data_IF_961814760960
#
_entry.id   IF_961814760960
#
_cell.length_a   1.000
_cell.length_b   1.000
_cell.length_c   1.000
_cell.angle_alpha   90.00
_cell.angle_beta   90.00
_cell.angle_gamma   90.00
#
_symmetry.space_group_name_H-M   'P 1'
#
loop_
_entity.id
_entity.type
_entity.pdbx_description
1 polymer ?
#
# COMPACT_ATOMS: atom_id res chain seq x y z
N UNK A 1 18.22 -14.58 1.77
CA UNK A 1 19.42 -14.18 1.44
C UNK A 1 20.37 -15.52 2.86
N UNK A 2 21.86 -15.71 1.61
CA UNK A 2 22.66 -16.67 2.04
C UNK A 2 23.85 -16.64 1.66
N UNK A 3 25.36 -17.17 1.95
CA UNK A 3 26.54 -17.10 1.64
C UNK A 3 26.56 -18.54 0.02
N UNK A 4 27.37 -18.44 -0.71
CA UNK A 4 27.71 -19.31 -1.52
C UNK A 4 27.88 -20.57 -1.46
N UNK A 5 28.70 -20.17 -0.65
CA UNK A 5 29.02 -22.00 0.44
C UNK A 5 28.07 -22.40 0.95
N UNK A 6 26.92 -21.82 1.17
CA UNK A 6 25.49 -22.46 2.24
C UNK A 6 24.64 -22.54 1.32
N UNK A 7 24.79 -22.54 -0.41
CA UNK A 7 23.92 -22.68 -1.07
C UNK A 7 22.71 -23.50 -1.04
N UNK A 8 23.33 -24.87 -1.56
CA UNK A 8 23.02 -26.52 -1.55
C UNK A 8 21.88 -26.72 -0.25
N UNK A 9 22.81 -26.47 1.46
CA UNK A 9 21.46 -26.37 2.58
C UNK A 9 20.65 -25.32 2.41
N UNK A 10 20.82 -24.28 2.31
CA UNK A 10 19.96 -23.22 1.74
C UNK A 10 18.41 -23.64 1.15
N UNK A 11 18.72 -23.75 -0.32
CA UNK A 11 17.94 -24.49 -1.42
C UNK A 11 17.10 -25.96 -0.77
N UNK A 12 17.73 -26.69 -0.05
CA UNK A 12 17.28 -28.03 0.54
C UNK A 12 16.23 -27.61 1.51
N UNK A 13 16.94 -26.50 2.72
CA UNK A 13 15.71 -25.95 3.41
C UNK A 13 14.66 -25.52 3.00
N UNK A 14 14.60 -24.27 1.94
CA UNK A 14 13.90 -23.43 1.35
C UNK A 14 13.00 -24.32 0.72
N UNK A 15 12.95 -25.71 -0.03
CA UNK A 15 12.44 -26.79 -0.68
C UNK A 15 11.65 -27.34 -0.06
N UNK A 16 12.38 -28.23 1.62
CA UNK A 16 11.19 -28.54 2.42
C UNK A 16 9.96 -28.13 3.09
N UNK A 17 10.26 -26.05 3.35
CA UNK A 17 9.62 -25.49 3.52
C UNK A 17 8.56 -25.28 2.55
N UNK A 18 8.83 -24.87 1.34
CA UNK A 18 7.65 -24.89 0.32
C UNK A 18 6.78 -26.64 -0.37
N UNK A 19 7.69 -26.96 -0.21
CA UNK A 19 7.42 -28.45 -0.75
C UNK A 19 6.44 -29.58 0.18
N UNK A 20 6.69 -29.66 1.43
CA UNK A 20 6.50 -30.30 2.58
C UNK A 20 6.59 -29.85 4.18
N UNK A 21 5.70 -28.88 3.99
CA UNK A 21 5.65 -28.48 5.42
C UNK A 21 5.18 -29.19 6.36
N UNK A 22 5.77 -29.27 7.61
CA UNK A 22 5.47 -30.17 8.45
C UNK A 22 3.72 -30.05 9.24
N UNK A 23 3.09 -28.76 9.17
CA UNK A 23 2.18 -28.38 9.07
C UNK A 23 2.05 -28.80 11.14
N UNK A 24 2.88 -29.05 12.41
CA UNK A 24 3.15 -29.90 13.18
C UNK A 24 2.06 -29.20 14.16
N UNK A 25 0.87 -29.60 15.26
CA UNK A 25 0.06 -28.97 16.03
C UNK A 25 0.68 -28.52 16.34
N UNK A 26 1.58 -28.30 17.34
CA UNK A 26 2.46 -27.59 18.33
C UNK A 26 2.59 -26.10 17.26
N UNK A 27 3.32 -25.96 16.28
CA UNK A 27 3.81 -25.12 15.08
C UNK A 27 2.48 -24.26 14.97
N UNK A 28 1.02 -24.73 14.79
CA UNK A 28 0.10 -24.26 14.17
C UNK A 28 -0.20 -23.71 15.44
N UNK A 29 0.16 -24.33 16.62
CA UNK A 29 -0.31 -23.23 18.09
C UNK A 29 0.26 -22.14 18.16
N UNK A 30 1.40 -21.87 17.90
CA UNK A 30 2.38 -21.37 18.53
C UNK A 30 1.80 -19.98 17.48
N UNK A 31 1.87 -20.28 16.21
CA UNK A 31 1.62 -19.11 15.34
C UNK A 31 0.32 -18.72 15.42
N UNK A 32 -0.69 -19.43 15.67
CA UNK A 32 -2.28 -19.07 16.09
C UNK A 32 -2.26 -18.03 17.07
N UNK A 33 -1.56 -18.47 18.37
CA UNK A 33 -0.92 -17.35 19.45
C UNK A 33 -0.02 -15.84 18.94
N UNK A 34 0.86 -16.07 18.09
CA UNK A 34 1.12 -15.02 17.42
C UNK A 34 0.12 -13.83 16.64
N UNK A 35 -0.57 -14.42 15.82
CA UNK A 35 -1.67 -14.06 15.04
C UNK A 35 -2.54 -13.22 16.03
N UNK A 36 -3.13 -14.67 16.67
CA UNK A 36 -4.23 -14.05 17.96
C UNK A 36 -3.78 -12.66 18.63
N UNK A 37 -2.46 -12.61 18.93
CA UNK A 37 -1.90 -11.51 19.73
C UNK A 37 -1.79 -10.16 18.70
N UNK A 38 -0.92 -10.33 17.62
CA UNK A 38 -1.31 -9.35 16.67
C UNK A 38 -2.65 -8.45 16.56
N UNK A 39 -3.53 -9.54 16.21
CA UNK A 39 -5.28 -8.89 16.20
C UNK A 39 -5.64 -8.42 17.45
N UNK A 40 -5.10 -8.83 18.26
CA UNK A 40 -5.58 -7.99 20.22
C UNK A 40 -4.91 -6.67 19.90
N UNK A 41 -3.75 -6.58 19.51
CA UNK A 41 -3.21 -5.21 19.61
C UNK A 41 -3.69 -3.98 18.26
N UNK A 42 -4.19 -4.61 17.30
CA UNK A 42 -4.66 -4.00 16.30
C UNK A 42 -6.18 -3.21 16.85
N UNK A 43 -6.68 -3.90 17.79
CA UNK A 43 -8.12 -3.41 17.92
C UNK A 43 -7.65 -2.23 19.30
N UNK A 44 -6.52 -2.49 19.62
CA UNK A 44 -6.16 -1.18 20.63
C UNK A 44 -5.33 0.49 19.93
N UNK A 45 -4.91 -0.04 18.20
CA UNK A 45 -3.93 0.96 17.76
C UNK A 45 -5.50 1.41 16.59
N UNK A 46 -5.37 3.22 16.86
CA UNK A 46 -6.24 3.77 16.16
C UNK A 46 -5.90 3.80 14.59
N UNK A 47 -4.70 3.57 14.42
CA UNK A 47 -4.20 3.63 12.57
C UNK A 47 -5.03 1.69 12.23
N UNK A 48 -4.64 0.89 12.56
CA UNK A 48 -5.75 0.26 11.88
C UNK A 48 -6.85 0.02 12.32
N UNK A 49 -7.30 0.24 12.93
CA UNK A 49 -8.94 0.75 13.42
C UNK A 49 -9.45 1.70 12.16
N UNK A 50 -8.86 2.63 11.73
CA UNK A 50 -9.12 3.43 10.70
C UNK A 50 -8.88 2.74 9.47
N UNK A 51 -8.03 1.89 9.42
CA UNK A 51 -7.39 1.06 7.92
C UNK A 51 -8.68 0.23 7.35
N UNK A 52 -9.26 -0.86 8.92
CA UNK A 52 -10.07 -1.52 8.81
C UNK A 52 -11.59 -1.09 8.12
N UNK A 53 -11.86 0.38 9.07
CA UNK A 53 -13.12 0.80 8.79
C UNK A 53 -13.10 1.42 7.30
N UNK A 54 -12.36 1.77 6.90
CA UNK A 54 -11.87 2.39 5.35
C UNK A 54 -11.95 1.34 4.72
N UNK A 55 -11.31 0.39 4.63
CA UNK A 55 -11.13 -0.67 3.87
C UNK A 55 -12.85 -1.13 3.57
N UNK A 56 -13.51 -1.54 4.57
CA UNK A 56 -14.57 -2.27 5.02
C UNK A 56 -15.60 -1.44 4.06
N UNK A 57 -15.31 0.19 3.96
CA UNK A 57 -16.47 0.89 2.86
C UNK A 57 -16.14 0.84 1.84
N UNK A 58 -14.57 0.93 1.79
CA UNK A 58 -14.36 1.31 0.24
C UNK A 58 -14.61 0.21 -0.86
N UNK A 59 -14.86 -1.38 -0.12
CA UNK A 59 -14.25 -2.66 -0.85
C UNK A 59 -15.97 -3.49 -0.03
N UNK A 60 -16.56 -3.27 0.60
CA UNK A 60 -17.93 -4.00 0.59
C UNK A 60 -17.53 -5.64 1.00
N UNK A 61 -17.98 -6.25 0.06
CA UNK A 61 -18.42 -7.54 0.10
C UNK A 61 -16.10 -8.38 -0.78
N UNK A 62 -16.14 -7.20 -1.05
CA UNK A 62 -14.35 -8.02 -1.45
C UNK A 62 -13.31 -8.45 -0.16
N UNK A 63 -12.69 -8.82 -1.08
CA UNK A 63 -11.43 -9.32 0.23
C UNK A 63 -10.53 -8.29 0.44
N UNK A 64 -10.28 -7.34 -0.29
CA UNK A 64 -9.88 -6.28 0.61
C UNK A 64 -10.40 -4.97 1.44
N UNK A 65 -11.85 -5.26 1.64
CA UNK A 65 -12.51 -4.93 2.67
C UNK A 65 -11.91 -5.65 4.34
N UNK A 66 -11.62 -6.69 4.22
CA UNK A 66 -11.00 -7.52 5.46
C UNK A 66 -9.55 -7.53 5.64
N UNK A 67 -9.10 -7.76 6.72
CA UNK A 67 -7.80 -7.91 7.07
C UNK A 67 -7.06 -8.85 6.84
N UNK A 68 -6.09 -9.20 6.50
CA UNK A 68 -4.68 -10.28 5.89
C UNK A 68 -4.47 -11.20 7.17
N UNK A 69 -4.55 -10.86 8.16
CA UNK A 69 -4.73 -11.54 9.37
C UNK A 69 -5.56 -12.20 9.69
N UNK A 70 -7.15 -11.87 9.07
CA UNK A 70 -8.64 -12.43 9.64
C UNK A 70 -8.63 -12.06 10.83
N UNK A 71 -10.13 -12.46 11.19
CA UNK A 71 -10.06 -12.14 12.56
C UNK A 71 -9.74 -13.28 13.54
N UNK A 72 -10.24 -13.13 15.04
CA UNK A 72 -10.03 -13.49 16.20
C UNK A 72 -11.24 -14.70 16.23
N UNK A 73 -11.98 -14.97 15.75
CA UNK A 73 -12.86 -16.24 15.40
C UNK A 73 -12.65 -16.94 14.31
N UNK A 74 -11.85 -16.25 13.13
CA UNK A 74 -11.88 -17.14 12.06
C UNK A 74 -10.22 -17.93 12.01
N UNK A 75 -9.69 -17.16 12.76
CA UNK A 75 -7.98 -17.51 13.32
C UNK A 75 -8.35 -19.39 13.90
N UNK A 76 -9.13 -18.70 15.10
CA UNK A 76 -9.15 -19.29 16.19
C UNK A 76 -9.98 -20.50 15.74
N UNK A 77 -10.95 -20.79 14.51
CA UNK A 77 -11.63 -21.98 14.30
C UNK A 77 -10.47 -22.61 12.86
N UNK A 78 -9.77 -22.21 12.43
CA UNK A 78 -8.93 -22.74 11.12
C UNK A 78 -8.46 -24.09 12.16
N UNK A 79 -8.14 -25.24 10.98
CA UNK A 79 -7.51 -26.43 11.29
C UNK A 79 -6.32 -26.94 10.44
N UNK A 80 -5.59 -27.36 10.87
CA UNK A 80 -4.62 -28.12 10.02
C UNK A 80 -4.63 -28.71 8.57
N UNK A 81 -6.41 -29.16 8.42
CA UNK A 81 -6.92 -29.05 6.74
C UNK A 81 -6.83 -27.86 6.04
N UNK A 82 -7.55 -26.88 6.65
CA UNK A 82 -7.21 -25.62 6.05
C UNK A 82 -6.10 -25.27 5.49
N UNK A 83 -4.82 -25.31 6.07
CA UNK A 83 -3.87 -24.27 6.47
C UNK A 83 -3.07 -25.61 4.92
N UNK A 84 -3.17 -26.73 5.19
CA UNK A 84 -2.81 -27.54 4.09
C UNK A 84 -3.45 -27.22 2.50
N UNK A 85 -4.98 -27.33 2.65
CA UNK A 85 -5.68 -26.56 1.50
C UNK A 85 -5.24 -25.26 0.92
N UNK A 86 -5.05 -24.45 1.88
CA UNK A 86 -4.27 -22.70 1.16
C UNK A 86 -3.50 -22.88 1.12
N UNK A 87 -2.36 -24.01 1.68
CA UNK A 87 -1.09 -24.05 1.25
C UNK A 87 -0.67 -24.30 -0.57
N UNK A 88 -1.81 -25.37 -1.03
CA UNK A 88 -1.82 -25.52 -2.24
C UNK A 88 -2.38 -24.87 -2.85
N UNK A 89 -3.25 -23.95 -2.52
CA UNK A 89 -3.72 -22.96 -3.49
C UNK A 89 -2.85 -22.09 -3.44
N UNK A 90 -2.47 -21.41 -3.12
CA UNK A 90 -1.12 -20.48 -3.00
C UNK A 90 0.20 -20.73 -3.73
N UNK A 91 0.44 -21.88 -3.17
CA UNK A 91 1.78 -22.39 -3.65
C UNK A 91 1.90 -22.75 -4.99
N UNK A 92 1.43 -22.33 -6.19
CA UNK A 92 0.89 -23.19 -7.23
C UNK A 92 2.50 -22.44 -8.57
N UNK A 93 2.51 -22.60 -10.23
CA UNK A 93 3.78 -22.35 -10.60
C UNK A 93 2.88 -21.13 -11.53
N UNK A 94 1.67 -21.10 -11.49
CA UNK A 94 0.98 -20.26 -12.20
C UNK A 94 0.45 -18.71 -11.88
N UNK A 95 1.35 -18.03 -10.67
CA UNK A 95 1.52 -17.35 -9.43
C UNK A 95 2.66 -17.01 -9.25
N UNK A 96 3.62 -17.91 -9.83
CA UNK A 96 5.61 -17.57 -9.04
C UNK A 96 6.15 -16.43 -9.93
N UNK A 97 6.64 -15.61 -8.76
CA UNK A 97 7.22 -14.58 -9.67
C UNK A 97 8.75 -14.72 -8.38
N UNK A 98 9.51 -14.91 -9.20
CA UNK A 98 10.74 -15.34 -8.81
C UNK A 98 11.97 -13.90 -9.20
N UNK A 99 12.74 -13.55 -8.38
CA UNK A 99 14.03 -12.71 -8.90
C UNK A 99 15.32 -13.09 -7.71
N UNK A 100 16.35 -13.39 -8.44
CA UNK A 100 17.53 -13.84 -7.86
C UNK A 100 18.78 -12.92 -8.09
N UNK A 101 19.23 -12.30 -7.17
CA UNK A 101 20.45 -11.50 -7.12
C UNK A 101 21.49 -11.68 -6.46
N UNK A 102 22.75 -12.15 -7.41
CA UNK A 102 24.11 -12.73 -6.94
C UNK A 102 25.38 -13.44 -7.45
N UNK A 103 25.71 -13.91 -7.39
CA UNK A 103 26.45 -15.25 -7.91
C UNK A 103 26.14 -16.25 -8.28
N UNK A 104 25.68 -16.27 -9.26
CA UNK A 104 24.57 -17.50 -9.58
C UNK A 104 24.53 -17.01 -11.08
N UNK A 105 24.57 -18.32 -12.56
CA UNK A 105 24.21 -17.82 -13.90
C UNK A 105 22.59 -18.19 -13.77
N UNK A 106 22.31 -17.67 -15.42
CA UNK A 106 20.72 -18.29 -15.34
C UNK A 106 20.72 -20.00 -15.64
N UNK A 107 21.92 -20.47 -15.86
CA UNK A 107 21.52 -22.16 -16.00
C UNK A 107 21.36 -22.45 -14.84
N UNK A 108 22.56 -21.92 -14.12
CA UNK A 108 22.62 -22.67 -12.16
C UNK A 108 21.26 -22.22 -12.00
N UNK A 109 20.61 -21.17 -12.12
CA UNK A 109 19.14 -20.78 -11.62
C UNK A 109 18.54 -21.87 -12.40
N UNK A 110 18.19 -21.86 -12.98
CA UNK A 110 17.20 -22.66 -13.63
C UNK A 110 17.14 -24.33 -12.85
N UNK A 111 18.17 -24.88 -12.94
CA UNK A 111 18.34 -26.54 -12.59
C UNK A 111 18.23 -26.28 -10.65
N UNK A 112 18.60 -24.80 -10.20
CA UNK A 112 17.87 -24.71 -8.85
C UNK A 112 15.87 -24.61 -9.05
N UNK A 113 15.88 -23.45 -9.76
CA UNK A 113 14.16 -23.11 -9.41
C UNK A 113 13.50 -24.45 -9.69
N UNK A 114 13.66 -25.67 -10.89
CA UNK A 114 13.58 -26.82 -11.27
C UNK A 114 13.58 -27.96 -9.32
N UNK A 115 14.42 -27.79 -8.92
CA UNK A 115 14.44 -28.27 -8.00
C UNK A 115 13.69 -27.77 -6.89
N UNK A 116 13.48 -26.68 -6.19
CA UNK A 116 12.96 -26.18 -5.55
C UNK A 116 11.35 -25.93 -5.82
N UNK A 117 10.60 -25.76 -6.50
CA UNK A 117 9.44 -25.39 -7.47
C UNK A 117 8.58 -26.59 -8.37
N UNK A 118 9.97 -27.56 -9.40
CA UNK A 118 9.31 -28.52 -9.97
C UNK A 118 8.06 -29.59 -9.63
N UNK A 119 8.25 -29.10 -8.17
CA UNK A 119 6.47 -30.45 -7.81
C UNK A 119 5.48 -29.56 -7.26
N UNK A 120 5.60 -27.85 -7.79
CA UNK A 120 4.69 -27.56 -7.56
C UNK A 120 3.21 -27.90 -8.49
N UNK A 121 1.98 -27.52 -7.56
CA UNK A 121 1.10 -27.58 -8.55
C UNK A 121 0.98 -26.74 -9.84
N UNK A 122 0.62 -26.87 -11.13
CA UNK A 122 0.57 -25.84 -12.50
C UNK A 122 -0.73 -24.83 -11.99
N UNK A 123 -1.55 -25.29 -11.40
CA UNK A 123 -2.48 -23.97 -11.00
C UNK A 123 -3.25 -23.93 -9.49
N UNK A 124 -2.97 -22.64 -8.70
CA UNK A 124 -3.60 -22.81 -7.68
C UNK A 124 -4.85 -22.32 -7.78
N UNK A 125 -5.64 -21.65 -6.91
CA UNK A 125 -6.91 -21.93 -5.93
C UNK A 125 -7.58 -20.26 -7.14
N UNK A 126 -8.81 -20.19 -6.93
CA UNK A 126 -9.10 -18.80 -8.02
C UNK A 126 -8.74 -17.01 -7.09
N UNK A 127 -8.63 -16.14 -8.13
CA UNK A 127 -7.90 -15.31 -7.93
C UNK A 127 -9.34 -14.29 -7.82
N UNK A 128 -9.69 -13.44 -6.79
CA UNK A 128 -10.65 -12.21 -6.58
C UNK A 128 -10.55 -11.50 -7.89
N UNK A 129 -11.48 -11.59 -7.84
CA UNK A 129 -12.29 -10.58 -9.32
C UNK A 129 -12.05 -8.84 -9.23
N UNK A 130 -12.06 -8.37 -9.83
CA UNK A 130 -11.43 -6.77 -9.35
C UNK A 130 -12.79 -6.27 -8.61
N UNK A 131 -12.37 -5.05 -8.14
CA UNK A 131 -13.26 -4.25 -7.18
C UNK A 131 -13.41 -2.98 -7.35
N UNK A 132 -15.03 -2.73 -6.68
CA UNK A 132 -15.63 -1.25 -7.27
C UNK A 132 -15.30 -0.93 -5.78
N UNK A 133 -14.30 0.44 -5.83
CA UNK A 133 -14.13 1.68 -4.89
C UNK A 133 -15.22 1.93 -4.76
N UNK A 134 -16.67 1.97 -3.54
CA UNK A 134 -18.01 2.32 -3.22
C UNK A 134 -17.50 3.36 -2.21
N UNK A 135 -16.31 4.16 -1.51
CA UNK A 135 -16.49 4.69 -0.70
C UNK A 135 -17.12 6.49 -1.25
N UNK A 136 -17.83 6.54 -0.56
CA UNK A 136 -18.23 8.20 -1.08
C UNK A 136 -17.58 9.51 0.59
N UNK A 137 -18.05 10.69 -0.21
CA UNK A 137 -16.99 11.79 0.82
C UNK A 137 -18.20 11.67 2.25
N UNK A 138 -17.08 12.26 2.81
CA UNK A 138 -17.32 12.43 4.24
C UNK A 138 -16.93 12.47 5.40
N UNK A 139 -17.89 12.43 6.34
CA UNK A 139 -16.62 11.78 7.78
C UNK A 139 -17.29 10.93 8.86
N UNK A 140 -16.99 9.63 8.75
CA UNK A 140 -16.62 8.41 10.03
C UNK A 140 -16.01 8.56 11.18
N UNK A 141 -16.67 9.13 12.57
CA UNK A 141 -15.87 9.14 13.64
C UNK A 141 -16.17 7.61 13.80
N UNK A 142 -14.93 7.37 14.78
CA UNK A 142 -14.77 6.42 15.46
C UNK A 142 -15.05 6.50 16.74
N UNK A 143 -15.19 6.60 18.04
CA UNK A 143 -15.03 7.44 19.13
C UNK A 143 -13.85 5.65 20.07
N UNK A 144 -12.56 6.50 20.30
CA UNK A 144 -11.51 5.77 21.35
C UNK A 144 -10.86 6.80 21.91
N UNK A 145 -10.43 5.97 23.00
CA UNK A 145 -10.08 6.69 24.13
C UNK A 145 -8.23 6.84 24.00
N UNK A 146 -8.05 8.19 23.18
CA UNK A 146 -6.60 8.59 22.67
C UNK A 146 -6.47 9.99 23.04
N UNK A 147 -4.96 10.74 23.27
CA UNK A 147 -5.00 11.71 23.46
C UNK A 147 -4.61 13.15 21.92
N UNK A 148 -4.89 11.69 20.74
CA UNK A 148 -4.75 12.30 19.25
C UNK A 148 -5.84 11.66 18.57
N UNK A 149 -6.50 12.24 17.62
CA UNK A 149 -6.95 11.66 17.15
C UNK A 149 -6.29 11.01 15.48
N UNK A 150 -6.37 9.79 14.86
CA UNK A 150 -5.90 9.78 13.39
C UNK A 150 -6.98 10.03 12.64
N UNK A 151 -6.71 10.33 11.63
CA UNK A 151 -7.88 10.51 10.54
C UNK A 151 -6.93 9.47 8.97
N UNK A 152 -7.52 8.42 8.71
CA UNK A 152 -6.94 8.23 7.65
C UNK A 152 -8.35 8.45 6.46
N UNK A 153 -7.90 9.15 5.32
CA UNK A 153 -8.69 9.76 4.27
C UNK A 153 -8.60 9.06 2.79
N UNK A 154 -9.22 9.80 1.65
CA UNK A 154 -9.27 9.39 0.54
C UNK A 154 -10.45 8.89 -0.50
N UNK A 155 -10.18 8.58 -1.27
CA UNK A 155 -11.00 8.71 -2.66
C UNK A 155 -10.44 7.38 -3.57
N UNK A 156 -11.54 6.94 -4.60
CA UNK A 156 -11.35 6.45 -5.52
C UNK A 156 -9.84 6.97 -6.68
N UNK A 157 -9.17 6.27 -6.59
CA UNK A 157 -7.60 6.80 -7.24
C UNK A 157 -6.93 6.24 -8.50
N UNK A 158 -6.24 6.21 -9.02
CA UNK A 158 -5.71 5.63 -10.54
C UNK A 158 -4.75 4.00 -10.37
N UNK A 159 -5.17 3.64 -11.28
CA UNK A 159 -4.26 2.47 -11.41
C UNK A 159 -2.54 2.51 -12.08
N UNK A 160 -2.06 1.56 -12.15
CA UNK A 160 -0.34 1.25 -12.66
C UNK A 160 -0.43 2.01 -13.56
N UNK A 161 -1.23 0.75 -14.65
CA UNK A 161 -1.37 0.87 -15.67
C UNK A 161 -1.75 2.32 -16.38
N UNK A 162 -2.59 2.76 -15.70
CA UNK A 162 -3.15 4.07 -16.44
C UNK A 162 -2.02 4.86 -17.04
N UNK A 163 -2.50 5.70 -18.27
CA UNK A 163 -1.62 6.30 -19.15
C UNK A 163 -1.41 7.54 -18.06
N UNK A 164 -2.28 7.84 -17.13
CA UNK A 164 -2.05 9.39 -16.36
C UNK A 164 -1.50 8.68 -15.13
N UNK A 165 -0.74 7.79 -14.92
CA UNK A 165 -0.27 7.28 -13.54
C UNK A 165 1.01 8.29 -13.21
N UNK A 166 1.96 8.40 -14.03
CA UNK A 166 3.08 9.42 -14.04
C UNK A 166 2.97 10.89 -13.72
N UNK A 167 2.01 11.37 -14.26
CA UNK A 167 0.90 12.96 -14.21
C UNK A 167 0.80 12.72 -12.76
N UNK A 168 -0.09 12.18 -12.39
CA UNK A 168 -0.92 11.56 -10.73
C UNK A 168 0.40 10.94 -9.19
N UNK A 169 1.23 10.97 -9.87
CA UNK A 169 2.48 10.60 -9.00
C UNK A 169 2.97 11.69 -8.79
N UNK A 170 3.27 12.50 -9.78
CA UNK A 170 4.37 14.19 -9.60
C UNK A 170 3.15 14.68 -8.80
N UNK A 171 1.69 15.10 -9.36
CA UNK A 171 0.73 15.53 -8.32
C UNK A 171 0.92 15.14 -7.44
N UNK A 172 0.81 13.67 -6.80
CA UNK A 172 1.06 13.29 -5.42
C UNK A 172 2.23 13.86 -4.70
N UNK A 173 3.62 13.71 -5.47
CA UNK A 173 4.89 13.86 -4.57
C UNK A 173 4.49 15.48 -4.47
N UNK A 174 3.58 16.55 -5.25
CA UNK A 174 3.77 18.15 -4.52
C UNK A 174 2.34 18.42 -3.69
N UNK A 175 1.62 17.42 -3.61
CA UNK A 175 0.69 17.68 -2.65
C UNK A 175 0.77 17.03 -1.42
N UNK A 176 1.45 15.60 -1.04
CA UNK A 176 1.33 15.07 -0.04
C UNK A 176 2.66 14.19 -0.19
N UNK A 177 3.16 13.53 -0.97
CA UNK A 177 4.02 12.52 -1.15
C UNK A 177 5.46 12.46 -0.13
N UNK A 178 4.93 12.47 1.18
CA UNK A 178 5.66 12.43 1.79
C UNK A 178 6.70 13.00 1.99
N UNK A 179 7.56 13.96 1.55
CA UNK A 179 8.66 15.37 1.53
C UNK A 179 7.89 16.33 2.80
N UNK A 180 9.09 16.59 3.25
CA UNK A 180 8.74 18.29 4.23
C UNK A 180 8.36 19.36 3.27
N UNK A 181 8.35 19.68 2.30
CA UNK A 181 8.18 20.46 0.97
C UNK A 181 6.70 20.59 0.72
N UNK A 182 5.89 19.12 0.93
CA UNK A 182 5.03 19.07 -0.01
C UNK A 182 3.72 20.20 0.49
N UNK A 183 2.99 20.12 -0.19
CA UNK A 183 1.82 21.36 -0.03
C UNK A 183 0.95 21.08 1.52
N UNK A 184 0.74 19.90 1.92
CA UNK A 184 0.05 19.14 3.22
C UNK A 184 0.92 19.27 4.08
N UNK A 185 2.14 19.06 4.24
CA UNK A 185 3.04 19.04 5.21
C UNK A 185 3.15 20.89 5.64
N UNK A 186 3.45 21.84 4.38
CA UNK A 186 3.42 23.05 4.18
C UNK A 186 2.34 24.25 5.23
N UNK A 187 0.97 23.14 4.31
CA UNK A 187 0.03 24.03 4.90
C UNK A 187 -0.70 23.39 6.71
N UNK A 188 -0.39 22.21 6.91
CA UNK A 188 -1.17 21.68 7.85
C UNK A 188 -0.28 21.65 8.88
N UNK A 189 1.40 21.50 8.90
CA UNK A 189 2.39 20.88 9.87
C UNK A 189 2.96 22.54 10.00
N UNK A 190 3.92 22.90 8.76
CA UNK A 190 4.26 24.24 9.23
C UNK A 190 4.10 25.31 9.49
N UNK A 191 2.76 25.94 9.21
CA UNK A 191 1.70 26.91 9.20
C UNK A 191 1.32 27.22 9.99
N UNK A 192 0.60 26.21 10.78
CA UNK A 192 -0.64 25.24 11.46
C UNK A 192 -0.06 24.85 12.74
N UNK A 193 0.89 24.56 12.41
CA UNK A 193 1.29 23.52 13.79
C UNK A 193 0.07 22.46 13.99
N UNK A 194 -0.82 22.16 13.08
CA UNK A 194 -1.68 21.10 13.44
C UNK A 194 -1.26 19.81 13.70
N UNK A 195 -0.22 19.24 13.09
CA UNK A 195 0.10 17.52 13.22
C UNK A 195 1.85 17.38 13.17
N UNK A 196 2.38 16.41 13.42
CA UNK A 196 3.68 16.30 13.32
C UNK A 196 4.24 15.73 11.90
N UNK A 197 2.80 15.10 11.17
CA UNK A 197 2.87 14.11 9.91
C UNK A 197 2.16 14.17 9.18
N UNK A 198 1.64 15.01 8.14
CA UNK A 198 0.59 14.72 7.08
C UNK A 198 0.88 14.13 5.49
N UNK A 199 0.33 12.85 5.15
CA UNK A 199 1.04 12.27 3.90
C UNK A 199 -0.19 12.28 2.95
N UNK A 200 -0.19 12.36 1.59
CA UNK A 200 -1.22 11.44 0.54
C UNK A 200 -0.27 10.40 -0.26
N UNK A 201 -0.68 9.20 -0.95
CA UNK A 201 -0.18 8.08 -1.44
C UNK A 201 -1.23 7.69 -2.81
N UNK A 202 -0.64 7.09 -3.70
CA UNK A 202 -1.66 6.45 -4.68
C UNK A 202 -1.33 5.14 -4.41
N UNK A 203 -2.45 4.08 -3.82
CA UNK A 203 -2.52 2.69 -3.75
C UNK A 203 -3.12 2.26 -4.95
N UNK A 204 -1.97 1.81 -5.92
CA UNK A 204 -2.83 1.00 -7.29
C UNK A 204 -2.43 -0.34 -6.86
N UNK A 205 -3.68 -1.30 -6.65
CA UNK A 205 -3.53 -2.49 -5.94
C UNK A 205 -4.39 -3.30 -7.70
N UNK A 206 -4.12 -4.50 -7.30
CA UNK A 206 -4.29 -5.61 -8.31
C UNK A 206 -5.69 -5.55 -8.97
N UNK A 207 -6.74 -5.27 -8.16
CA UNK A 207 -8.21 -5.35 -8.36
C UNK A 207 -8.95 -4.14 -8.15
N UNK A 208 -8.19 -2.98 -7.37
CA UNK A 208 -8.70 -1.57 -7.53
C UNK A 208 -7.45 -0.33 -7.45
N UNK A 209 -7.93 0.53 -7.11
CA UNK A 209 -7.00 1.86 -6.77
C UNK A 209 -7.78 2.78 -5.72
N UNK A 210 -6.94 3.00 -4.95
CA UNK A 210 -7.69 4.34 -4.14
C UNK A 210 -6.50 5.20 -3.74
N UNK A 211 -6.90 6.55 -3.64
CA UNK A 211 -5.65 7.65 -3.39
C UNK A 211 -6.00 8.03 -2.00
N UNK A 212 -5.20 7.65 -0.69
CA UNK A 212 -5.47 7.93 0.58
C UNK A 212 -4.35 8.76 1.15
N UNK A 213 -4.55 9.02 2.61
CA UNK A 213 -3.68 10.15 2.80
C UNK A 213 -4.26 9.89 4.66
N UNK A 214 -3.23 10.20 5.36
CA UNK A 214 -3.11 9.88 6.93
C UNK A 214 -2.88 10.94 7.80
N UNK A 215 -3.30 11.31 8.69
CA UNK A 215 -2.87 12.71 9.02
C UNK A 215 -3.05 12.45 10.79
N UNK A 216 -2.10 13.21 12.12
CA UNK A 216 -2.81 12.57 13.33
C UNK A 216 -2.50 13.77 13.90
N UNK A 217 -3.69 14.65 14.93
CA UNK A 217 -3.89 15.59 15.30
C UNK A 217 -4.24 15.41 17.03
N UNK A 218 -4.27 16.39 17.56
CA UNK A 218 -5.08 16.79 18.59
C UNK A 218 -6.46 16.45 18.83
N UNK A 219 -7.13 16.10 19.76
CA UNK A 219 -8.41 15.81 19.50
C UNK A 219 -9.57 17.66 19.33
N UNK A 220 -8.89 18.32 19.18
CA UNK A 220 -9.33 19.57 19.38
C UNK A 220 -8.94 20.29 18.03
N UNK A 221 -7.87 19.71 17.28
CA UNK A 221 -7.47 20.68 16.19
C UNK A 221 -7.66 19.53 15.12
N UNK A 222 -8.09 18.01 15.12
CA UNK A 222 -8.44 17.03 13.57
C UNK A 222 -9.58 17.88 12.85
N UNK A 223 -10.27 18.41 13.62
CA UNK A 223 -11.74 18.93 12.68
C UNK A 223 -10.70 20.43 11.77
N UNK A 224 -9.53 20.81 12.41
CA UNK A 224 -9.27 22.32 11.52
C UNK A 224 -8.08 21.65 10.45
N UNK A 225 -7.69 20.37 11.17
CA UNK A 225 -6.62 19.59 10.13
C UNK A 225 -7.16 18.90 8.96
N UNK A 226 -8.56 18.53 8.96
CA UNK A 226 -9.38 18.22 8.23
C UNK A 226 -9.59 19.27 7.01
N UNK A 227 -10.22 20.40 7.27
CA UNK A 227 -10.69 21.46 6.36
C UNK A 227 -9.27 21.73 5.55
N UNK A 228 -8.24 21.85 6.20
CA UNK A 228 -6.55 22.40 5.18
C UNK A 228 -6.93 21.51 4.65
N UNK A 229 -6.88 20.20 4.79
CA UNK A 229 -6.59 19.06 3.49
C UNK A 229 -7.26 18.72 2.33
N UNK A 230 -8.53 19.24 2.72
CA UNK A 230 -10.08 19.38 1.72
C UNK A 230 -9.76 20.83 0.48
N UNK A 231 -9.50 21.55 1.36
CA UNK A 231 -9.05 23.28 0.73
C UNK A 231 -7.75 22.89 -0.14
N UNK A 232 -6.60 22.19 0.11
CA UNK A 232 -5.55 21.52 -0.42
C UNK A 232 -5.38 20.81 -1.88
N UNK A 233 -6.86 19.97 -1.82
CA UNK A 233 -7.00 18.74 -2.80
C UNK A 233 -7.92 19.55 -3.21
N UNK A 234 -8.85 20.70 -3.24
CA UNK A 234 -9.82 21.80 -4.02
C UNK A 234 -8.49 22.43 -5.07
N UNK A 235 -8.16 23.03 -4.24
CA UNK A 235 -6.89 24.32 -4.94
C UNK A 235 -6.01 23.51 -5.99
N UNK A 236 -5.83 22.29 -5.40
CA UNK A 236 -4.81 21.36 -6.33
C UNK A 236 -5.22 20.82 -7.42
N UNK A 237 -7.01 20.40 -7.31
CA UNK A 237 -7.93 20.28 -8.70
C UNK A 237 -8.12 21.26 -9.59
N UNK A 238 -8.19 22.74 -8.62
CA UNK A 238 -8.56 23.56 -9.85
C UNK A 238 -7.62 23.94 -10.53
N UNK A 239 -6.80 24.60 -9.76
CA UNK A 239 -5.00 25.40 -10.59
C UNK A 239 -3.95 24.23 -10.60
N UNK A 240 -3.98 23.13 -10.24
CA UNK A 240 -2.95 22.51 -10.71
C UNK A 240 -1.92 22.82 -9.71
N UNK A 241 -0.74 22.23 -10.33
CA UNK A 241 0.58 22.58 -9.62
C UNK A 241 1.61 23.95 -10.58
N UNK A 242 2.29 24.72 -9.19
CA UNK A 242 3.56 25.43 -10.22
C UNK A 242 4.65 25.09 -11.19
N UNK A 243 5.07 25.55 -12.06
CA UNK A 243 6.29 25.26 -12.58
C UNK A 243 7.38 25.01 -12.11
N UNK A 244 7.73 25.67 -10.53
CA UNK A 244 8.79 25.48 -9.47
C UNK A 244 8.32 24.09 -8.67
N UNK A 245 7.40 23.71 -7.87
CA UNK A 245 6.58 22.05 -7.69
C UNK A 245 7.15 21.10 -8.97
N UNK A 246 6.40 21.24 -9.67
CA UNK A 246 6.77 20.28 -10.92
C UNK A 246 7.99 20.46 -11.03
N UNK A 247 9.12 20.97 -11.11
CA UNK A 247 10.11 20.56 -11.34
C UNK A 247 10.71 20.03 -10.37
N UNK A 248 10.71 20.63 -9.32
CA UNK A 248 11.18 19.96 -7.92
C UNK A 248 10.66 18.57 -7.68
N UNK A 249 9.26 18.13 -7.41
CA UNK A 249 8.73 17.10 -7.97
C UNK A 249 9.60 16.26 -8.75
N UNK A 250 10.07 16.21 -9.53
CA UNK A 250 10.71 15.60 -10.52
C UNK A 250 12.09 15.35 -10.34
N UNK A 251 12.49 16.12 -10.04
CA UNK A 251 13.91 15.85 -9.73
C UNK A 251 14.27 15.27 -8.31
N UNK A 252 13.19 14.98 -7.32
CA UNK A 252 13.12 14.43 -5.93
C UNK A 252 12.81 13.01 -6.71
N UNK A 253 12.11 12.96 -7.32
CA UNK A 253 11.38 11.78 -7.47
C UNK A 253 12.46 10.86 -8.93
N UNK A 254 13.35 11.44 -9.11
CA UNK A 254 13.76 11.08 -10.36
C UNK A 254 15.44 10.35 -9.63
N UNK A 255 15.39 11.61 -8.97
CA UNK A 255 16.80 12.07 -8.13
C UNK A 255 16.89 10.61 -7.42
N UNK A 256 15.63 10.23 -6.58
CA UNK A 256 15.39 9.50 -5.20
C UNK A 256 15.33 7.75 -5.68
N UNK A 257 15.40 7.65 -6.95
CA UNK A 257 14.63 6.29 -7.89
C UNK A 257 16.03 5.20 -7.97
N UNK A 258 16.98 5.59 -8.08
CA UNK A 258 18.54 5.24 -8.64
C UNK A 258 19.26 4.61 -6.90
N UNK A 259 18.81 5.20 -6.10
CA UNK A 259 19.25 5.06 -4.71
C UNK A 259 18.65 3.92 -3.93
N UNK A 260 17.45 3.25 -4.29
CA UNK A 260 16.31 2.58 -4.22
C UNK A 260 17.45 1.15 -4.40
N UNK A 261 18.15 0.60 -5.35
CA UNK A 261 19.10 -0.12 -5.75
C UNK A 261 20.20 -0.87 -5.04
N UNK A 262 20.37 -0.24 -4.02
CA UNK A 262 21.46 -0.75 -2.91
C UNK A 262 21.49 -2.02 -2.29
N UNK A 263 22.08 -2.76 -2.66
CA UNK A 263 22.53 -4.12 -2.67
C UNK A 263 21.69 -5.09 -2.93
N UNK A 264 21.73 -6.35 -2.64
CA UNK A 264 21.27 -7.99 -3.79
C UNK A 264 19.84 -7.80 -3.27
N UNK A 265 19.13 -7.85 -1.90
CA UNK A 265 18.05 -7.86 -1.90
C UNK A 265 17.11 -6.69 -1.90
N UNK A 266 17.16 -5.89 -1.70
CA UNK A 266 16.46 -4.83 -2.75
C UNK A 266 16.28 -5.12 -4.22
N UNK A 267 17.35 -4.98 -4.85
CA UNK A 267 17.20 -5.28 -6.30
C UNK A 267 16.64 -6.85 -6.42
N UNK A 268 16.78 -7.73 -6.06
CA UNK A 268 15.95 -8.59 -6.23
C UNK A 268 14.24 -8.60 -5.42
N UNK A 269 13.99 -7.82 -4.77
CA UNK A 269 12.29 -7.51 -4.13
C UNK A 269 12.23 -6.55 -5.44
N UNK A 270 12.66 -5.72 -6.08
CA UNK A 270 12.40 -4.72 -6.86
C UNK A 270 11.89 -5.25 -8.20
N UNK A 271 13.07 -6.42 -8.49
CA UNK A 271 12.68 -7.49 -9.61
C UNK A 271 11.30 -8.53 -9.65
N UNK A 272 11.15 -8.88 -8.22
CA UNK A 272 9.86 -9.47 -8.00
C UNK A 272 8.77 -8.50 -8.25
N UNK A 273 8.76 -7.23 -7.27
CA UNK A 273 7.61 -6.25 -7.47
C UNK A 273 7.60 -6.10 -8.74
N UNK A 274 8.23 -5.87 -9.93
CA UNK A 274 7.69 -5.59 -10.88
C UNK A 274 7.30 -6.68 -11.80
N UNK A 275 7.72 -7.70 -12.10
CA UNK A 275 6.95 -8.83 -12.16
C UNK A 275 5.50 -9.21 -11.65
N UNK A 276 5.30 -8.85 -10.98
CA UNK A 276 3.87 -8.78 -9.75
C UNK A 276 2.78 -8.07 -10.36
N UNK A 277 3.54 -6.66 -10.97
CA UNK A 277 2.73 -5.44 -11.33
C UNK A 277 2.51 -5.56 -12.79
N UNK A 278 3.30 -6.59 -13.23
CA UNK A 278 3.57 -6.82 -14.94
C UNK A 278 4.17 -5.40 -16.09
N UNK A 279 5.84 -5.06 -14.86
CA UNK A 279 6.31 -3.70 -15.32
C UNK A 279 7.29 -4.82 -16.16
N UNK A 280 7.59 -3.71 -17.66
CA UNK A 280 8.88 -4.78 -18.88
C UNK A 280 10.17 -4.39 -18.29
N UNK A 281 11.19 -5.22 -18.27
CA UNK A 281 12.45 -5.26 -17.96
C UNK A 281 13.00 -4.41 -18.07
N UNK A 282 13.13 -3.42 -19.05
CA UNK A 282 13.60 -2.41 -19.34
C UNK A 282 13.16 -0.32 -18.61
N UNK A 283 11.78 -0.82 -18.15
CA UNK A 283 11.08 -0.53 -16.62
C UNK A 283 12.60 0.88 -16.01
N UNK A 284 12.96 -0.12 -15.35
CA UNK A 284 14.28 0.93 -14.80
C UNK A 284 15.27 1.60 -15.54
N UNK A 285 15.30 1.28 -16.62
CA UNK A 285 15.62 2.44 -17.56
C UNK A 285 15.35 3.46 -17.92
N UNK A 286 14.04 3.22 -18.47
CA UNK A 286 12.92 3.96 -19.09
C UNK A 286 12.09 4.89 -17.91
N UNK A 287 11.72 4.47 -16.79
CA UNK A 287 10.79 5.27 -15.67
C UNK A 287 10.97 6.78 -15.28
N UNK A 288 12.55 6.93 -15.40
CA UNK A 288 12.84 8.55 -15.03
C UNK A 288 12.46 9.25 -16.45
N UNK A 289 12.75 8.81 -17.78
CA UNK A 289 12.58 8.80 -18.75
C UNK A 289 10.74 9.51 -18.75
N UNK A 290 10.05 8.90 -18.79
CA UNK A 290 8.55 8.73 -18.46
C UNK A 290 8.21 10.00 -17.37
N UNK A 291 8.82 10.01 -16.33
CA UNK A 291 8.45 11.61 -15.39
C UNK A 291 9.17 12.49 -15.74
N UNK A 292 10.49 12.42 -16.32
CA UNK A 292 10.83 13.84 -16.88
C UNK A 292 9.92 14.42 -18.23
N UNK A 293 9.19 13.40 -18.96
CA UNK A 293 8.05 13.65 -19.88
C UNK A 293 6.95 14.63 -19.45
N UNK A 294 6.31 14.73 -18.14
CA UNK A 294 5.24 15.07 -17.55
C UNK A 294 5.28 16.29 -17.65
N UNK A 295 4.31 16.99 -18.14
CA UNK A 295 3.96 18.49 -18.37
C UNK A 295 3.39 19.07 -17.59
N UNK A 296 3.14 20.02 -17.06
CA UNK A 296 2.42 21.23 -16.31
C UNK A 296 1.08 20.77 -17.01
N UNK A 297 0.79 20.87 -18.32
CA UNK A 297 -0.73 20.62 -18.46
C UNK A 297 -1.57 19.31 -17.99
N UNK A 298 -0.43 18.29 -18.11
CA UNK A 298 -0.61 16.86 -17.88
C UNK A 298 -1.27 16.80 -16.38
N UNK A 299 -0.24 17.71 -15.57
CA UNK A 299 -0.50 17.33 -14.47
C UNK A 299 -1.79 18.26 -13.55
N UNK A 300 -2.14 19.60 -14.42
CA UNK A 300 -3.25 20.35 -14.33
C UNK A 300 -4.47 19.37 -14.88
N UNK A 301 -4.45 18.59 -16.06
CA UNK A 301 -5.63 17.70 -16.53
C UNK A 301 -5.78 16.53 -15.22
N UNK A 302 -4.99 15.73 -15.22
CA UNK A 302 -5.19 14.22 -14.20
C UNK A 302 -5.43 15.55 -12.65
N UNK A 303 -4.90 16.56 -12.56
CA UNK A 303 -5.30 17.04 -11.38
C UNK A 303 -6.91 17.37 -10.98
N UNK A 304 -7.84 17.93 -12.49
CA UNK A 304 -9.02 17.94 -12.10
C UNK A 304 -9.94 16.70 -12.55
N UNK A 305 -9.46 16.01 -12.46
CA UNK A 305 -9.92 14.48 -13.25
C UNK A 305 -9.77 13.71 -12.19
N UNK A 306 -8.27 13.59 -11.47
CA UNK A 306 -8.71 12.47 -10.41
C UNK A 306 -8.68 13.13 -9.17
N UNK A 307 -8.52 14.52 -8.64
CA UNK A 307 -8.67 15.27 -7.46
C UNK A 307 -10.45 15.37 -7.19
N UNK A 308 -11.14 14.58 -6.21
CA UNK A 308 -11.64 14.79 -5.91
C UNK A 308 -12.41 15.09 -4.22
N UNK A 309 -12.26 16.58 -4.01
CA UNK A 309 -12.28 17.06 -3.15
C UNK A 309 -13.55 16.78 -1.59
N UNK A 310 -15.07 16.32 -2.54
CA UNK A 310 -15.94 16.37 -1.63
C UNK A 310 -16.37 14.91 -1.77
N UNK A 311 -15.83 14.17 -2.62
CA UNK A 311 -15.63 12.59 -2.43
C UNK A 311 -14.49 12.28 -1.68
N UNK A 312 -13.90 12.92 -0.81
CA UNK A 312 -12.81 12.83 0.05
C UNK A 312 -13.74 12.19 1.14
N UNK A 313 -13.15 10.66 1.84
CA UNK A 313 -13.61 10.26 3.06
C UNK A 313 -13.08 10.15 3.98
N UNK A 314 -12.74 10.46 4.96
CA UNK A 314 -12.38 10.70 6.69
C UNK A 314 -12.58 9.76 7.61
N UNK A 315 -12.06 8.74 7.98
CA UNK A 315 -11.95 7.73 8.71
C UNK A 315 -11.32 8.43 10.13
N UNK A 316 -12.17 9.03 11.19
CA UNK A 316 -11.22 9.54 12.52
C UNK A 316 -11.65 8.62 13.43
N UNK A 317 -10.53 7.74 14.41
CA UNK A 317 -10.11 7.30 15.29
C UNK A 317 -9.28 8.18 16.53
N UNK A 318 -10.89 8.56 17.03
CA UNK A 318 -10.26 9.39 18.78
C UNK A 318 -11.65 10.14 19.26
N UNK A 319 -11.41 11.15 19.94
CA UNK A 319 -12.37 12.00 20.63
C UNK A 319 -12.56 13.09 20.36
N UNK A 320 -12.38 13.38 18.60
CA UNK A 320 -12.44 14.89 17.92
C UNK A 320 -13.47 15.86 18.60
N UNK A 321 -13.11 17.01 18.82
CA UNK A 321 -14.14 18.13 19.54
C UNK A 321 -14.80 18.84 18.13
N UNK A 322 -16.28 19.22 18.21
CA UNK A 322 -16.78 19.64 17.25
C UNK A 322 -16.99 18.59 15.52
N UNK A 323 -16.93 17.06 15.66
CA UNK A 323 -16.47 16.87 14.40
C UNK A 323 -17.50 15.38 14.72
N UNK A 324 -18.63 15.27 14.19
CA UNK A 324 -19.24 13.73 14.06
C UNK A 324 -19.85 13.42 12.84
N UNK A 325 -19.89 11.68 12.83
CA UNK A 325 -20.20 11.56 11.51
C UNK A 325 -21.25 12.06 10.58
N UNK A 326 -20.85 12.25 9.60
CA UNK A 326 -21.54 12.62 8.47
C UNK A 326 -21.30 13.07 7.55
N UNK A 327 -21.59 14.50 6.45
CA UNK A 327 -21.25 15.21 5.26
C UNK A 327 -19.88 15.82 6.11
N UNK A 328 -18.68 16.01 4.79
CA UNK A 328 -17.74 16.99 5.71
C UNK A 328 -18.04 18.05 5.93
N UNK A 329 -17.45 18.91 6.73
CA UNK A 329 -17.92 19.97 7.03
C UNK A 329 -17.34 21.05 6.25
N UNK A 330 -18.38 22.28 6.12
CA UNK A 330 -18.36 23.20 5.66
C UNK A 330 -17.15 24.19 5.57
#
# INVERSE_FOLDING_TARGET
KFLTENRDEAVALLRSSIIDPSFSASDIERVRGQVMTGLRSDTTDPDDIAGKAFNAMAFGGHPYATSLSGTMDSVAALTRADLVAAHGDIFAKDRLYVGAVGDITPTELGVLLDQLLGELPETGGPQPKDAEVMIEGGVTVIEFETPQSVALFGHKGIGLDDPDYFPANVLNQVLGGGSFESRLMNEVREKRGLTYGVSSFLLPRDHAATYQGHVASANDRIGEAIAVIRDEWEKASDQGVTPDELRDAKTYITGAYPLRFDGNGPIARIMVGMQMIGLPIDYIATRNDKVDAVTLDDVKRVAGELLDAEGLHFVVVGKPEGLTTGPLPE
#
